data_IF_354962292378
#
_entry.id   IF_354962292378
#
_cell.length_a   1.000
_cell.length_b   1.000
_cell.length_c   1.000
_cell.angle_alpha   90.00
_cell.angle_beta   90.00
_cell.angle_gamma   90.00
#
_symmetry.space_group_name_H-M   'P 1'
#
loop_
_entity.id
_entity.type
_entity.pdbx_description
1 polymer ?
#
# COMPACT_ATOMS: atom_id res chain seq x y z
N UNK A 1 8.22 -45.00 -17.85
CA UNK A 1 8.02 -46.06 -16.05
C UNK A 1 8.90 -45.72 -15.06
N UNK A 2 8.50 -46.18 -13.98
CA UNK A 2 9.53 -45.31 -13.09
C UNK A 2 10.19 -46.24 -12.26
N UNK A 3 11.62 -46.26 -11.99
CA UNK A 3 12.65 -46.58 -11.20
C UNK A 3 13.57 -45.71 -10.44
N UNK A 4 13.21 -45.92 -9.20
CA UNK A 4 13.78 -45.17 -8.17
C UNK A 4 13.68 -43.92 -7.94
N UNK A 5 12.81 -43.31 -8.17
CA UNK A 5 11.82 -42.13 -8.24
C UNK A 5 12.36 -41.26 -9.65
N UNK A 6 13.05 -41.82 -10.74
CA UNK A 6 13.26 -41.46 -12.01
C UNK A 6 12.07 -41.97 -13.09
N UNK A 7 11.78 -41.40 -14.04
CA UNK A 7 10.81 -41.64 -14.88
C UNK A 7 11.70 -42.11 -16.67
N UNK A 8 11.75 -42.75 -16.93
CA UNK A 8 12.04 -42.64 -18.53
C UNK A 8 10.81 -43.10 -19.75
N UNK A 9 10.97 -43.02 -21.00
CA UNK A 9 10.48 -43.19 -22.03
C UNK A 9 10.48 -44.19 -23.01
N UNK A 10 10.07 -45.32 -23.10
CA UNK A 10 10.15 -46.42 -24.36
C UNK A 10 9.25 -46.22 -25.70
N UNK A 11 9.99 -46.02 -26.61
CA UNK A 11 9.03 -45.90 -27.96
C UNK A 11 8.42 -47.13 -28.43
N UNK A 12 7.27 -47.27 -29.48
CA UNK A 12 7.26 -48.63 -29.78
C UNK A 12 7.80 -49.36 -30.58
N UNK A 13 8.85 -48.95 -31.11
CA UNK A 13 10.32 -49.52 -32.08
C UNK A 13 11.19 -50.76 -30.49
N UNK A 14 11.02 -49.57 -29.40
CA UNK A 14 11.74 -50.34 -28.26
C UNK A 14 12.87 -49.56 -27.90
N UNK A 15 12.86 -48.40 -28.53
CA UNK A 15 13.96 -47.46 -28.20
C UNK A 15 13.76 -46.51 -27.15
N UNK A 16 14.98 -45.25 -26.63
CA UNK A 16 14.45 -44.61 -26.42
C UNK A 16 15.58 -43.39 -25.73
N UNK A 17 14.43 -42.36 -25.41
CA UNK A 17 15.39 -41.01 -26.09
C UNK A 17 16.42 -41.08 -24.52
N UNK A 18 17.59 -40.39 -25.29
CA UNK A 18 18.90 -40.34 -24.74
C UNK A 18 19.26 -39.14 -24.96
N UNK A 19 20.01 -37.98 -24.49
CA UNK A 19 20.91 -36.95 -24.79
C UNK A 19 20.22 -35.85 -25.65
N UNK A 20 18.80 -35.68 -25.11
CA UNK A 20 17.85 -35.01 -25.98
C UNK A 20 16.41 -34.60 -25.91
N UNK A 21 16.00 -33.35 -26.25
CA UNK A 21 14.53 -33.04 -26.07
C UNK A 21 13.80 -34.15 -27.00
N UNK A 22 12.74 -34.44 -26.29
CA UNK A 22 11.48 -35.22 -27.37
C UNK A 22 10.22 -34.70 -26.63
N UNK A 23 9.57 -34.60 -28.21
CA UNK A 23 7.86 -34.06 -27.74
C UNK A 23 7.03 -35.42 -27.49
N UNK A 24 6.05 -36.00 -26.70
CA UNK A 24 5.29 -36.86 -25.83
C UNK A 24 4.34 -36.37 -25.66
N UNK A 25 3.34 -36.82 -26.50
CA UNK A 25 1.97 -36.71 -26.47
C UNK A 25 1.57 -35.30 -25.72
N UNK A 26 2.05 -34.55 -26.86
CA UNK A 26 1.97 -33.00 -26.34
C UNK A 26 2.55 -32.66 -25.33
N UNK A 27 3.68 -32.70 -24.39
CA UNK A 27 4.64 -31.92 -23.92
C UNK A 27 5.93 -32.07 -24.25
N UNK A 28 6.87 -31.52 -24.09
CA UNK A 28 7.99 -31.53 -24.56
C UNK A 28 9.23 -31.99 -23.45
N UNK A 29 9.96 -33.00 -23.36
CA UNK A 29 10.60 -33.22 -22.09
C UNK A 29 11.88 -33.32 -22.62
N UNK A 30 13.05 -33.16 -21.57
CA UNK A 30 14.78 -33.30 -21.81
C UNK A 30 14.96 -34.59 -21.37
N UNK A 31 16.09 -35.27 -21.52
CA UNK A 31 16.28 -37.05 -21.44
C UNK A 31 17.92 -37.09 -20.49
N UNK A 32 18.03 -37.04 -20.20
CA UNK A 32 19.77 -37.41 -19.20
C UNK A 32 20.67 -38.62 -20.66
N UNK A 33 21.87 -39.22 -20.63
CA UNK A 33 22.36 -39.83 -21.36
C UNK A 33 22.03 -41.13 -20.81
N UNK A 34 21.65 -41.54 -19.98
CA UNK A 34 20.74 -42.71 -19.35
C UNK A 34 19.78 -43.00 -19.79
N UNK A 35 19.37 -42.14 -20.70
CA UNK A 35 17.47 -42.37 -20.88
C UNK A 35 16.57 -41.75 -20.13
N UNK A 36 17.15 -41.13 -18.73
CA UNK A 36 15.79 -40.79 -17.73
C UNK A 36 15.71 -39.59 -17.84
N UNK A 37 14.40 -38.65 -17.79
CA UNK A 37 14.07 -37.78 -17.34
C UNK A 37 14.28 -36.73 -16.61
N UNK A 38 14.74 -35.39 -17.04
CA UNK A 38 15.10 -34.26 -15.52
C UNK A 38 13.83 -33.81 -15.60
N UNK A 39 14.30 -33.35 -14.27
CA UNK A 39 13.36 -32.63 -13.65
C UNK A 39 13.95 -31.62 -12.71
N UNK A 40 13.55 -30.50 -12.68
CA UNK A 40 13.67 -29.17 -12.05
C UNK A 40 14.37 -28.24 -12.91
N UNK A 41 15.17 -27.05 -12.56
CA UNK A 41 16.01 -26.05 -13.72
C UNK A 41 16.88 -27.24 -14.44
N UNK A 42 17.21 -26.83 -15.73
CA UNK A 42 18.19 -27.26 -16.76
C UNK A 42 18.56 -26.22 -17.40
N UNK A 43 19.93 -26.52 -17.57
CA UNK A 43 20.60 -25.35 -18.36
C UNK A 43 21.38 -26.13 -19.77
N UNK A 44 20.60 -25.70 -20.94
CA UNK A 44 20.87 -25.96 -21.92
C UNK A 44 21.61 -25.12 -22.94
N UNK A 45 22.53 -24.92 -23.91
CA UNK A 45 22.97 -23.68 -24.79
C UNK A 45 23.11 -22.42 -23.96
N UNK A 46 23.30 -22.56 -22.55
CA UNK A 46 23.46 -20.46 -22.23
C UNK A 46 21.77 -20.22 -21.52
N UNK A 47 20.43 -21.48 -21.61
CA UNK A 47 19.33 -21.14 -21.56
C UNK A 47 19.16 -22.08 -20.26
N UNK A 48 18.19 -21.38 -19.43
CA UNK A 48 17.44 -21.82 -18.49
C UNK A 48 16.39 -22.55 -18.92
N UNK A 49 15.83 -23.46 -18.24
CA UNK A 49 14.61 -24.69 -18.71
C UNK A 49 14.08 -25.32 -17.34
N UNK A 50 13.35 -24.80 -16.89
CA UNK A 50 12.20 -25.85 -15.91
C UNK A 50 11.35 -26.84 -16.13
N UNK A 51 11.98 -27.71 -15.69
CA UNK A 51 10.89 -29.29 -15.88
C UNK A 51 10.30 -29.18 -14.71
N UNK A 52 9.12 -29.55 -14.62
CA UNK A 52 7.89 -29.98 -13.87
C UNK A 52 8.70 -31.47 -13.25
N UNK A 53 7.45 -31.68 -12.00
CA UNK A 53 7.87 -33.11 -11.25
C UNK A 53 7.86 -34.28 -12.14
N UNK A 54 6.72 -34.19 -13.07
CA UNK A 54 6.57 -34.82 -13.92
C UNK A 54 7.38 -34.89 -15.46
N UNK A 55 8.56 -33.83 -15.13
CA UNK A 55 9.57 -34.31 -16.31
C UNK A 55 9.22 -33.14 -17.96
N UNK A 56 7.65 -32.85 -17.87
CA UNK A 56 7.39 -31.78 -18.69
C UNK A 56 8.12 -30.75 -18.38
N UNK A 57 8.56 -30.21 -19.63
CA UNK A 57 9.13 -28.36 -19.39
C UNK A 57 8.05 -27.55 -19.71
N UNK A 58 7.74 -26.71 -18.63
CA UNK A 58 7.12 -25.35 -17.83
C UNK A 58 7.32 -24.46 -19.17
N UNK A 59 6.15 -23.72 -19.18
CA UNK A 59 6.19 -22.14 -20.14
C UNK A 59 4.99 -21.45 -18.98
N UNK A 60 5.63 -20.44 -19.23
CA UNK A 60 4.25 -19.18 -18.46
C UNK A 60 5.47 -19.00 -17.34
N UNK A 61 4.68 -18.27 -16.40
CA UNK A 61 4.61 -18.10 -14.54
C UNK A 61 5.17 -19.39 -14.38
N UNK A 62 6.01 -19.79 -13.62
CA UNK A 62 6.76 -20.58 -12.53
C UNK A 62 7.54 -20.22 -11.28
N UNK A 63 6.92 -20.68 -10.23
CA UNK A 63 6.90 -20.68 -8.31
C UNK A 63 8.09 -21.79 -8.30
N UNK A 64 8.99 -21.56 -7.71
CA UNK A 64 10.17 -21.87 -7.64
C UNK A 64 10.78 -21.49 -6.37
N UNK A 65 10.98 -22.58 -5.15
CA UNK A 65 11.18 -21.69 -3.87
C UNK A 65 11.31 -20.59 -3.13
N UNK A 66 9.60 -19.72 -3.53
CA UNK A 66 9.43 -18.88 -3.29
C UNK A 66 9.35 -17.47 -3.78
N UNK A 67 10.28 -18.06 -5.04
CA UNK A 67 11.10 -16.78 -6.31
C UNK A 67 9.47 -16.91 -7.08
N UNK A 68 9.37 -16.28 -8.39
CA UNK A 68 8.31 -16.27 -9.30
C UNK A 68 9.48 -16.19 -10.68
N UNK A 69 9.45 -17.21 -11.32
CA UNK A 69 9.98 -16.63 -13.10
C UNK A 69 9.06 -16.79 -13.88
N UNK A 70 9.38 -16.54 -15.36
CA UNK A 70 8.73 -16.62 -16.93
C UNK A 70 9.63 -17.39 -17.55
N UNK A 71 8.78 -18.17 -18.03
CA UNK A 71 9.55 -19.36 -18.97
C UNK A 71 8.64 -18.62 -20.51
N UNK A 72 9.39 -17.95 -21.75
CA UNK A 72 8.78 -17.96 -22.52
C UNK A 72 8.01 -19.11 -23.17
N UNK A 73 6.55 -18.81 -23.45
CA UNK A 73 5.84 -19.23 -24.34
C UNK A 73 5.88 -20.31 -25.11
N UNK A 74 6.64 -20.14 -26.29
CA UNK A 74 7.19 -20.57 -27.39
C UNK A 74 7.93 -21.17 -27.12
N UNK A 75 8.99 -21.29 -26.63
CA UNK A 75 10.66 -21.93 -26.41
C UNK A 75 10.62 -22.66 -25.24
N UNK A 76 10.24 -22.33 -23.92
CA UNK A 76 10.29 -22.69 -22.80
C UNK A 76 11.94 -22.11 -22.05
N UNK A 77 12.45 -21.11 -22.68
CA UNK A 77 13.37 -20.41 -22.02
C UNK A 77 13.16 -19.31 -20.85
N UNK A 78 13.77 -19.53 -19.74
CA UNK A 78 13.54 -18.22 -18.70
C UNK A 78 14.19 -17.09 -19.02
N UNK A 79 13.60 -16.26 -18.75
CA UNK A 79 13.39 -14.51 -19.16
C UNK A 79 14.27 -14.50 -18.25
N UNK A 80 15.23 -13.41 -18.05
CA UNK A 80 16.15 -12.65 -17.47
C UNK A 80 16.19 -11.30 -17.69
N UNK A 81 15.47 -10.50 -19.03
CA UNK A 81 14.85 -9.50 -19.67
C UNK A 81 13.74 -8.99 -19.36
N UNK A 82 13.54 -7.54 -19.28
CA UNK A 82 12.27 -6.90 -19.31
C UNK A 82 11.10 -7.82 -20.25
N UNK A 83 9.73 -7.93 -19.40
CA UNK A 83 8.44 -8.46 -19.88
C UNK A 83 7.79 -7.38 -20.01
N UNK A 84 7.10 -7.37 -21.16
CA UNK A 84 5.57 -6.58 -21.11
C UNK A 84 4.50 -7.04 -21.09
N UNK A 85 3.47 -7.88 -20.77
CA UNK A 85 2.06 -8.55 -21.03
C UNK A 85 1.17 -7.69 -20.73
N UNK A 86 0.36 -7.68 -21.62
CA UNK A 86 -0.73 -6.69 -21.47
C UNK A 86 -0.79 -5.40 -21.00
N UNK A 87 0.28 -4.30 -21.27
CA UNK A 87 0.62 -3.15 -20.72
C UNK A 87 1.46 -2.95 -19.95
N UNK A 88 1.70 -4.46 -19.06
CA UNK A 88 2.38 -4.00 -17.82
C UNK A 88 3.96 -4.82 -18.25
N UNK A 89 4.56 -3.88 -17.04
CA UNK A 89 6.24 -4.17 -17.11
C UNK A 89 6.93 -4.79 -16.19
N UNK A 90 7.74 -6.51 -16.61
CA UNK A 90 8.14 -7.21 -15.57
C UNK A 90 9.94 -6.95 -15.79
N UNK A 91 9.91 -7.07 -14.03
CA UNK A 91 11.56 -7.00 -13.95
C UNK A 91 11.98 -7.97 -13.17
N UNK A 92 13.23 -9.22 -14.10
CA UNK A 92 13.54 -9.89 -13.13
C UNK A 92 15.25 -10.24 -12.86
N UNK A 93 15.60 -10.22 -11.62
CA UNK A 93 17.16 -10.53 -11.67
C UNK A 93 18.06 -11.33 -12.55
N UNK A 94 19.16 -11.03 -12.04
CA UNK A 94 19.72 -11.73 -13.34
C UNK A 94 19.62 -13.51 -13.24
N UNK A 95 18.77 -13.83 -12.17
CA UNK A 95 19.15 -15.27 -12.07
C UNK A 95 17.17 -15.73 -12.33
N UNK A 96 16.93 -14.45 -13.11
CA UNK A 96 15.70 -15.14 -13.31
C UNK A 96 14.71 -14.81 -12.44
N UNK A 97 14.62 -14.63 -10.96
CA UNK A 97 13.89 -14.41 -10.58
C UNK A 97 12.94 -13.39 -10.48
N UNK A 98 11.92 -13.12 -10.47
CA UNK A 98 11.13 -11.66 -10.79
C UNK A 98 10.59 -11.14 -9.69
N UNK A 99 11.36 -9.82 -9.49
CA UNK A 99 11.45 -8.95 -8.59
C UNK A 99 10.40 -8.19 -7.79
N UNK A 100 9.21 -8.94 -8.25
CA UNK A 100 7.69 -8.11 -7.79
C UNK A 100 6.95 -8.79 -6.29
N UNK A 101 6.12 -8.37 -5.91
CA UNK A 101 4.99 -8.59 -5.49
C UNK A 101 3.36 -8.44 -6.03
N UNK A 102 2.74 -9.73 -6.13
CA UNK A 102 1.55 -9.42 -6.80
C UNK A 102 0.62 -9.76 -6.07
N UNK A 103 -0.03 -9.03 -5.39
CA UNK A 103 -1.44 -9.06 -4.65
C UNK A 103 -2.65 -10.25 -5.01
N UNK A 104 -2.89 -11.39 -4.51
CA UNK A 104 -4.29 -12.31 -5.34
C UNK A 104 -5.15 -11.54 -5.42
N UNK A 105 -6.09 -12.03 -6.00
CA UNK A 105 -7.15 -11.76 -7.52
C UNK A 105 -7.99 -11.24 -6.23
N UNK A 106 -8.70 -9.87 -6.54
CA UNK A 106 -9.15 -9.52 -5.54
C UNK A 106 -8.88 -8.14 -4.57
N UNK A 107 -7.84 -8.11 -4.75
CA UNK A 107 -7.01 -6.95 -4.23
C UNK A 107 -6.18 -6.33 -4.45
N UNK A 108 -6.41 -4.81 -4.19
CA UNK A 108 -5.76 -3.59 -4.69
C UNK A 108 -4.23 -3.72 -4.90
N UNK A 109 -4.16 -3.73 -6.62
CA UNK A 109 -2.42 -4.29 -7.00
C UNK A 109 -1.43 -3.26 -6.21
N UNK A 110 -0.17 -3.22 -5.97
CA UNK A 110 0.85 -2.57 -5.36
C UNK A 110 1.27 -1.93 -6.64
N UNK A 111 1.24 -0.65 -6.09
CA UNK A 111 2.27 0.39 -6.77
C UNK A 111 3.18 0.72 -6.91
N UNK A 112 4.19 1.83 -7.72
CA UNK A 112 5.93 2.77 -6.94
C UNK A 112 5.18 3.66 -7.29
N UNK A 113 4.45 4.18 -7.74
CA UNK A 113 3.46 5.63 -8.07
C UNK A 113 1.95 5.63 -7.16
N UNK A 114 1.82 7.25 -6.56
CA UNK A 114 0.64 7.42 -6.45
C UNK A 114 0.12 8.45 -6.96
N UNK A 115 -1.38 8.07 -7.48
CA UNK A 115 -1.93 9.14 -8.48
C UNK A 115 -1.94 10.46 -8.17
N UNK A 116 -1.01 11.07 -8.98
CA UNK A 116 -1.18 12.63 -8.97
C UNK A 116 -2.45 13.34 -8.74
N UNK A 117 -2.57 14.34 -7.87
CA UNK A 117 -3.81 15.01 -7.53
C UNK A 117 -3.71 16.23 -8.78
N UNK A 118 -2.79 16.34 -9.79
CA UNK A 118 -2.98 17.34 -10.24
C UNK A 118 -3.27 18.94 -9.50
N UNK A 119 -3.97 19.57 -10.42
CA UNK A 119 -4.51 21.13 -9.66
C UNK A 119 -5.61 20.99 -8.19
N UNK A 120 -5.52 20.28 -7.74
CA UNK A 120 -6.53 19.79 -6.82
C UNK A 120 -6.06 20.00 -5.63
N UNK A 121 -6.59 20.70 -4.95
CA UNK A 121 -5.73 21.55 -3.37
C UNK A 121 -7.48 22.31 -2.63
N UNK A 122 -7.42 22.09 -1.52
CA UNK A 122 -8.61 22.93 -0.70
C UNK A 122 -8.55 23.99 -0.64
N UNK A 123 -9.82 24.83 -0.91
CA UNK A 123 -9.87 26.19 -0.43
C UNK A 123 -10.35 26.31 1.12
N UNK A 124 -10.53 27.03 2.19
CA UNK A 124 -10.84 26.77 3.33
C UNK A 124 -12.08 27.40 3.74
N UNK A 125 -13.30 26.31 3.76
CA UNK A 125 -14.82 26.95 3.92
C UNK A 125 -15.29 26.26 4.72
N UNK A 126 -16.14 26.64 5.49
CA UNK A 126 -16.69 26.08 6.55
C UNK A 126 -17.04 24.65 6.89
N UNK A 127 -16.31 24.30 8.04
CA UNK A 127 -16.62 22.88 8.53
C UNK A 127 -14.99 21.88 7.58
N UNK A 128 -14.27 22.78 6.61
CA UNK A 128 -13.01 21.88 6.58
C UNK A 128 -11.93 21.77 7.58
N UNK A 129 -11.41 20.83 7.59
CA UNK A 129 -10.49 20.15 8.37
C UNK A 129 -8.98 20.28 7.89
N UNK A 130 -8.08 19.64 8.62
CA UNK A 130 -6.61 19.42 8.09
C UNK A 130 -5.69 20.09 8.45
N UNK A 131 -4.77 20.27 8.04
CA UNK A 131 -2.93 20.62 8.06
C UNK A 131 -2.98 22.17 7.46
N UNK A 132 -3.69 22.82 6.72
CA UNK A 132 -3.82 23.95 6.25
C UNK A 132 -4.87 24.83 7.03
N UNK A 133 -5.96 24.13 8.03
CA UNK A 133 -6.30 24.88 8.71
C UNK A 133 -5.86 24.86 10.15
N UNK A 134 -5.05 24.20 10.35
CA UNK A 134 -4.00 23.85 11.45
C UNK A 134 -3.23 25.53 11.45
N UNK A 135 -2.62 25.31 10.11
CA UNK A 135 -1.19 26.45 9.83
C UNK A 135 -2.46 27.90 9.54
N UNK A 136 -2.86 27.85 9.21
CA UNK A 136 -3.73 28.73 9.59
C UNK A 136 -4.02 29.75 10.94
N UNK A 137 -4.56 28.30 11.82
CA UNK A 137 -5.09 28.28 12.77
C UNK A 137 -3.47 29.30 14.36
N UNK A 138 -2.86 28.40 13.77
CA UNK A 138 -1.06 28.80 14.00
C UNK A 138 -0.45 30.19 13.67
N UNK A 139 -1.13 30.55 12.36
CA UNK A 139 -0.78 31.72 12.10
C UNK A 139 -0.98 33.11 12.24
N UNK A 140 -2.72 33.11 13.12
CA UNK A 140 -3.37 33.65 13.88
C UNK A 140 -3.32 33.71 15.29
N UNK A 141 -2.54 32.95 15.58
CA UNK A 141 -2.42 32.55 17.11
C UNK A 141 -3.50 32.60 17.93
N UNK A 142 -4.20 31.30 17.13
CA UNK A 142 -5.57 30.74 17.33
C UNK A 142 -5.34 29.56 17.76
N UNK A 143 -4.04 28.56 17.63
CA UNK A 143 -3.91 27.31 17.70
C UNK A 143 -3.25 26.97 18.67
N UNK A 144 -4.19 25.62 19.79
CA UNK A 144 -3.11 25.55 20.83
C UNK A 144 -3.40 23.75 20.53
N UNK A 145 -2.77 22.83 21.44
CA UNK A 145 -2.90 21.07 21.40
C UNK A 145 -3.86 20.69 21.62
N UNK A 146 -5.03 21.37 22.78
CA UNK A 146 -5.89 20.87 22.54
C UNK A 146 -7.44 21.17 21.32
N UNK A 147 -7.01 21.93 20.65
CA UNK A 147 -8.07 22.62 19.25
C UNK A 147 -8.00 21.60 17.90
N UNK A 148 -9.48 21.04 17.77
CA UNK A 148 -9.47 21.10 16.20
C UNK A 148 -9.01 22.02 15.23
N UNK A 149 -8.80 21.33 14.61
CA UNK A 149 -7.82 21.84 13.11
C UNK A 149 -9.22 21.98 12.48
N UNK A 150 -10.00 23.22 12.40
CA UNK A 150 -11.65 22.77 11.67
C UNK A 150 -11.75 24.48 11.54
N UNK A 151 -12.33 24.56 10.19
CA UNK A 151 -12.99 26.28 10.39
C UNK A 151 -14.41 26.50 10.42
N UNK A 152 -14.45 26.58 12.28
CA UNK A 152 -15.38 27.04 12.70
C UNK A 152 -15.60 28.67 12.94
N UNK A 153 -16.35 29.02 13.92
CA UNK A 153 -16.97 30.50 13.90
C UNK A 153 -15.04 31.50 14.26
N UNK A 154 -14.83 30.64 15.24
CA UNK A 154 -13.51 31.44 16.09
C UNK A 154 -12.56 31.78 14.14
N UNK A 155 -12.36 30.58 13.61
CA UNK A 155 -11.82 30.75 12.36
C UNK A 155 -12.00 31.64 11.74
N UNK A 156 -13.13 31.49 11.13
CA UNK A 156 -14.12 32.84 10.27
C UNK A 156 -13.97 34.05 10.49
N UNK A 157 -13.98 34.14 12.26
CA UNK A 157 -14.07 35.62 12.55
C UNK A 157 -12.72 35.75 12.36
N UNK A 158 -11.74 35.31 12.74
CA UNK A 158 -9.88 35.44 12.92
C UNK A 158 -9.56 35.63 11.09
N UNK A 159 -9.33 35.37 10.18
CA UNK A 159 -9.44 35.28 9.02
C UNK A 159 -10.04 36.78 8.20
N UNK A 160 -11.42 37.02 8.44
CA UNK A 160 -12.33 38.05 8.45
C UNK A 160 -11.25 39.05 8.92
N UNK A 161 -10.53 39.42 9.89
CA UNK A 161 -10.11 40.18 10.56
C UNK A 161 -8.72 40.62 9.98
N UNK A 162 -8.26 39.66 9.68
CA UNK A 162 -6.79 39.72 9.01
C UNK A 162 -6.97 40.16 7.47
N UNK A 163 -8.13 39.30 6.49
CA UNK A 163 -8.18 40.19 5.39
C UNK A 163 -9.08 41.82 4.95
N UNK A 164 -9.75 42.20 6.43
CA UNK A 164 -9.71 43.58 6.50
C UNK A 164 -8.26 44.25 6.85
N UNK A 165 -7.39 43.05 7.31
CA UNK A 165 -5.92 44.48 7.82
C UNK A 165 -5.08 44.20 6.37
N UNK A 166 -5.30 42.88 5.33
CA UNK A 166 -4.28 43.12 4.18
C UNK A 166 -5.15 43.40 3.05
N UNK A 167 -6.14 44.39 2.81
CA UNK A 167 -6.91 45.38 2.13
C UNK A 167 -7.86 44.27 1.36
N UNK A 168 -8.36 42.63 1.80
CA UNK A 168 -8.91 41.94 1.08
C UNK A 168 -10.38 41.79 1.43
N UNK A 169 -11.36 40.99 0.70
CA UNK A 169 -12.70 41.26 1.15
C UNK A 169 -12.62 40.37 2.03
N UNK A 170 -13.61 40.25 3.11
CA UNK A 170 -13.86 40.13 4.28
C UNK A 170 -14.67 38.47 4.34
N UNK A 171 -14.50 37.60 3.38
CA UNK A 171 -15.07 36.69 3.02
C UNK A 171 -15.43 35.10 4.42
N UNK A 172 -14.29 35.31 5.52
CA UNK A 172 -13.67 34.42 6.13
C UNK A 172 -13.33 33.00 5.46
N UNK A 173 -13.24 33.17 4.22
CA UNK A 173 -12.50 31.85 3.58
C UNK A 173 -11.09 32.06 3.29
N UNK A 174 -10.35 31.44 3.19
CA UNK A 174 -9.01 31.14 3.40
C UNK A 174 -8.72 30.67 1.62
N UNK A 175 -8.91 30.88 0.36
CA UNK A 175 -8.09 30.82 -1.31
C UNK A 175 -7.30 30.65 -0.82
N UNK A 176 -6.29 31.02 -2.15
CA UNK A 176 -5.04 31.02 -2.44
C UNK A 176 -4.84 32.49 -2.44
N UNK A 177 -5.28 33.75 -2.43
CA UNK A 177 -4.84 35.06 -2.32
C UNK A 177 -5.15 35.20 -0.96
N UNK A 178 -6.04 34.87 0.04
CA UNK A 178 -5.91 34.78 1.63
C UNK A 178 -4.50 34.48 1.59
N UNK A 179 -4.28 32.73 1.68
CA UNK A 179 -3.05 31.61 1.98
C UNK A 179 -1.49 32.60 1.72
N UNK A 180 -1.83 33.20 0.22
CA UNK A 180 -0.32 33.89 0.15
C UNK A 180 -0.48 35.27 0.77
N UNK A 181 -1.25 35.80 0.58
CA UNK A 181 -0.96 37.60 1.52
C UNK A 181 -1.22 37.24 3.32
N UNK A 182 -1.31 35.85 3.78
CA UNK A 182 -1.36 35.12 5.35
C UNK A 182 0.76 35.35 5.33
N UNK A 183 1.02 34.76 4.20
CA UNK A 183 2.69 34.55 4.43
C UNK A 183 3.61 33.10 5.32
N UNK A 184 2.09 32.17 5.05
CA UNK A 184 2.32 31.29 5.82
C UNK A 184 3.86 30.01 5.69
N UNK A 185 4.71 30.54 4.95
CA UNK A 185 5.87 29.74 4.89
C UNK A 185 5.20 28.15 4.13
N UNK A 186 4.76 28.24 3.91
CA UNK A 186 4.04 27.07 3.00
C UNK A 186 3.70 26.83 1.52
N UNK A 187 3.54 26.03 0.63
CA UNK A 187 3.14 26.42 -0.46
C UNK A 187 1.27 26.10 -0.43
N UNK A 188 0.62 26.82 -1.26
CA UNK A 188 -0.78 26.49 -1.18
C UNK A 188 -1.03 25.01 -1.74
N UNK A 189 -0.44 24.26 -2.24
CA UNK A 189 -0.09 23.05 -1.77
C UNK A 189 -0.02 21.97 -1.23
N UNK A 190 0.15 22.17 -0.06
CA UNK A 190 0.52 21.67 1.22
C UNK A 190 0.06 20.78 1.33
N UNK A 191 -1.17 20.56 1.37
CA UNK A 191 -2.27 19.62 1.25
C UNK A 191 -2.27 18.14 0.44
N UNK A 192 -1.77 18.80 -0.90
CA UNK A 192 -0.84 17.66 -1.60
C UNK A 192 -0.08 16.62 -1.30
N UNK A 193 0.66 16.59 -0.01
CA UNK A 193 1.68 15.70 0.18
C UNK A 193 1.10 13.95 0.59
N UNK A 194 2.09 13.43 -0.46
CA UNK A 194 1.65 11.70 -0.37
C UNK A 194 3.58 11.70 -0.18
N UNK A 195 2.58 10.47 0.85
CA UNK A 195 4.45 9.72 0.73
C UNK A 195 4.98 8.81 -0.41
N UNK A 196 6.02 8.98 -0.49
CA UNK A 196 6.57 8.12 -1.31
C UNK A 196 6.56 6.56 -1.09
N UNK A 197 6.10 5.64 -2.22
CA UNK A 197 5.78 4.49 -1.84
C UNK A 197 6.97 3.51 -2.67
N UNK A 198 6.87 2.18 -1.74
CA UNK A 198 8.20 1.67 -2.23
C UNK A 198 8.18 0.86 -3.61
N UNK A 199 9.41 0.66 -4.35
CA UNK A 199 9.55 0.48 -5.74
C UNK A 199 8.58 -1.06 -5.80
N UNK A 200 8.29 -1.24 -6.64
CA UNK A 200 7.38 -2.37 -7.56
C UNK A 200 8.13 -3.67 -7.36
N UNK A 201 9.42 -3.63 -7.07
CA UNK A 201 10.01 -4.79 -6.46
C UNK A 201 10.47 -4.98 -5.21
N UNK A 202 9.82 -4.61 -4.54
CA UNK A 202 9.61 -4.41 -3.37
C UNK A 202 8.03 -5.95 -2.43
N UNK A 203 8.69 -6.77 -1.72
CA UNK A 203 8.15 -8.19 -1.29
C UNK A 203 6.81 -7.91 -0.20
N UNK A 204 6.46 -8.64 -0.12
CA UNK A 204 5.53 -8.27 0.78
C UNK A 204 5.52 -7.76 1.84
N UNK A 205 6.72 -8.59 2.74
CA UNK A 205 7.38 -7.85 3.78
C UNK A 205 8.13 -6.66 3.80
N UNK A 206 8.41 -6.55 2.61
CA UNK A 206 8.89 -4.93 2.92
C UNK A 206 8.08 -3.93 2.54
N UNK A 207 7.09 -3.97 2.03
CA UNK A 207 6.07 -3.01 1.97
C UNK A 207 4.95 -3.22 3.22
N UNK A 208 4.85 -3.71 4.12
CA UNK A 208 4.29 -4.10 5.30
C UNK A 208 4.90 -3.13 6.57
N UNK A 209 6.80 -3.43 5.93
CA UNK A 209 7.38 -2.31 7.19
C UNK A 209 7.80 -1.25 6.70
N UNK A 210 7.10 -1.21 5.30
CA UNK A 210 7.32 0.64 4.46
C UNK A 210 6.34 1.21 5.23
N UNK A 211 4.64 0.56 5.27
CA UNK A 211 4.06 0.67 6.25
C UNK A 211 3.99 1.51 7.57
N UNK A 212 4.41 0.15 7.96
CA UNK A 212 4.48 0.27 9.82
C UNK A 212 5.75 1.58 10.07
N UNK A 213 6.42 1.37 9.47
CA UNK A 213 7.85 2.57 8.95
C UNK A 213 7.56 3.78 9.27
N UNK A 214 6.85 4.26 8.30
CA UNK A 214 6.42 5.44 7.72
C UNK A 214 5.36 5.73 9.16
N UNK A 215 4.59 4.92 10.04
CA UNK A 215 4.06 5.54 10.97
C UNK A 215 4.59 5.38 12.22
N UNK A 216 5.84 4.47 12.12
CA UNK A 216 6.61 4.51 13.38
C UNK A 216 7.37 6.04 13.57
N UNK A 217 8.12 6.20 12.42
CA UNK A 217 8.90 7.64 12.13
C UNK A 217 8.03 8.79 12.52
N UNK A 218 6.51 8.72 12.69
CA UNK A 218 5.38 9.29 13.39
C UNK A 218 5.22 9.99 14.35
N UNK A 219 5.94 9.08 15.53
CA UNK A 219 6.21 8.81 16.80
C UNK A 219 6.22 10.07 17.13
N UNK A 220 5.58 10.64 17.98
CA UNK A 220 5.66 12.37 18.80
C UNK A 220 4.89 13.23 18.27
N UNK A 221 4.67 13.05 16.13
CA UNK A 221 3.78 14.16 15.72
C UNK A 221 2.57 14.25 16.40
N UNK A 222 2.14 15.74 16.95
CA UNK A 222 0.91 16.05 17.22
C UNK A 222 -0.25 15.63 16.50
N UNK A 223 -1.52 15.78 16.96
CA UNK A 223 -3.24 15.48 16.18
C UNK A 223 -3.53 16.36 15.33
N UNK A 224 -3.80 15.77 14.61
CA UNK A 224 -4.20 17.19 13.77
C UNK A 224 -5.52 16.70 12.73
N UNK A 225 -6.84 16.99 13.73
CA UNK A 225 -7.88 16.66 12.47
C UNK A 225 -7.99 16.89 11.40
N UNK A 226 -8.26 16.04 10.56
CA UNK A 226 -8.34 15.55 9.01
C UNK A 226 -6.66 15.79 8.15
N UNK A 227 -5.83 15.56 9.38
CA UNK A 227 -4.05 15.96 9.03
C UNK A 227 -3.88 14.46 8.47
N UNK A 228 -2.99 15.11 7.03
CA UNK A 228 -2.77 13.42 6.06
C UNK A 228 -1.62 14.61 5.45
N UNK A 229 -0.22 15.07 6.02
CA UNK A 229 0.19 15.90 6.03
C UNK A 229 1.80 15.46 5.80
N UNK A 230 2.89 16.24 5.73
CA UNK A 230 4.28 15.64 6.30
C UNK A 230 4.43 15.57 7.43
N UNK A 231 5.21 15.00 8.09
CA UNK A 231 5.89 15.23 9.43
C UNK A 231 5.89 16.11 10.42
N UNK A 232 5.39 16.60 11.35
CA UNK A 232 5.38 17.79 12.12
C UNK A 232 4.10 19.01 12.16
N UNK A 233 3.40 18.87 10.86
CA UNK A 233 1.96 19.06 10.58
C UNK A 233 0.64 18.16 11.02
N UNK A 234 0.98 17.12 11.55
CA UNK A 234 -0.16 16.52 12.58
C UNK A 234 -1.01 15.85 11.68
N UNK A 235 -1.05 14.28 12.40
CA UNK A 235 -1.88 13.23 11.90
C UNK A 235 -3.32 13.09 12.27
N UNK A 236 -4.36 12.71 11.72
CA UNK A 236 -5.75 11.95 12.63
C UNK A 236 -5.46 10.70 12.59
N UNK A 237 -6.67 9.89 12.99
CA UNK A 237 -5.84 8.64 12.78
C UNK A 237 -5.98 7.79 11.54
N UNK A 238 -7.07 7.96 10.60
CA UNK A 238 -6.94 7.79 9.37
C UNK A 238 -5.82 8.51 8.29
N UNK A 239 -5.60 9.66 8.03
CA UNK A 239 -4.51 10.25 7.82
C UNK A 239 -3.33 9.89 7.91
N UNK A 240 -2.36 9.15 9.05
CA UNK A 240 -1.56 8.67 9.29
C UNK A 240 -1.81 7.24 8.77
N UNK A 241 -2.89 6.62 8.68
CA UNK A 241 -2.69 5.33 7.94
C UNK A 241 -2.80 5.80 6.26
N UNK A 242 -3.57 6.75 5.77
CA UNK A 242 -3.20 7.08 4.51
C UNK A 242 -1.77 7.24 3.80
N UNK A 243 -1.13 7.64 4.85
CA UNK A 243 0.37 8.04 4.16
C UNK A 243 0.88 6.69 4.30
N UNK A 244 0.70 5.58 5.71
CA UNK A 244 1.58 4.39 5.89
C UNK A 244 1.37 3.51 4.39
N UNK A 245 -0.40 3.49 4.09
CA UNK A 245 -0.36 2.66 3.05
C UNK A 245 0.39 2.95 1.45
N UNK A 246 0.67 4.49 1.24
CA UNK A 246 0.70 5.29 0.53
C UNK A 246 2.78 4.53 0.16
N UNK A 247 3.35 4.96 1.98
CA UNK A 247 4.43 4.13 1.42
C UNK A 247 4.85 2.59 1.52
N UNK A 248 3.60 1.69 1.42
CA UNK A 248 3.63 0.57 1.43
C UNK A 248 3.44 -0.01 -0.33
N UNK A 249 2.86 1.10 -0.82
CA UNK A 249 2.49 1.45 -2.09
C UNK A 249 1.27 1.38 -2.67
N UNK A 250 0.49 0.95 -1.86
CA UNK A 250 -1.35 0.65 -1.83
C UNK A 250 -1.94 2.14 -2.07
N UNK A 251 -2.42 2.49 -2.79
CA UNK A 251 -3.12 3.56 -3.41
C UNK A 251 -4.65 3.79 -3.55
N UNK A 252 -5.69 3.20 -2.28
CA UNK A 252 -6.42 3.08 -2.69
C UNK A 252 -7.97 4.20 -3.35
N UNK A 253 -7.56 4.40 -4.37
CA UNK A 253 -8.58 5.57 -5.28
C UNK A 253 -9.76 4.75 -5.07
N UNK A 254 -11.06 5.78 -4.71
CA UNK A 254 -10.82 7.90 -5.01
C UNK A 254 -10.48 8.04 -3.58
N UNK A 255 -10.07 7.25 -2.80
CA UNK A 255 -9.94 7.99 -1.12
C UNK A 255 -8.44 8.47 -1.47
N UNK A 256 -8.18 9.87 -1.01
CA UNK A 256 -7.44 10.75 -1.49
C UNK A 256 -6.66 12.10 -0.45
N UNK A 257 -5.41 12.42 -0.23
CA UNK A 257 -5.25 13.45 0.96
C UNK A 257 -6.06 14.70 0.95
N UNK A 258 -6.90 14.56 -0.26
CA UNK A 258 -7.43 16.01 -0.05
C UNK A 258 -8.86 15.64 0.21
N UNK A 259 -9.35 15.12 -0.13
CA UNK A 259 -11.00 14.36 0.61
C UNK A 259 -10.75 14.15 1.93
N UNK A 260 -9.95 13.51 2.14
CA UNK A 260 -9.50 13.84 4.10
C UNK A 260 -9.73 14.68 4.92
N UNK A 261 -9.55 16.31 4.00
CA UNK A 261 -9.76 17.54 4.66
C UNK A 261 -11.41 17.70 5.06
N UNK A 262 -12.48 17.01 4.02
CA UNK A 262 -13.66 17.47 3.63
C UNK A 262 -14.29 17.61 5.20
N UNK A 263 -15.42 17.99 4.87
CA UNK A 263 -16.22 18.00 6.58
C UNK A 263 -17.03 17.07 6.72
N UNK A 264 -17.67 16.33 5.93
CA UNK A 264 -18.27 15.13 5.75
C UNK A 264 -17.82 13.61 5.29
N UNK A 265 -16.04 13.84 5.00
CA UNK A 265 -15.63 12.99 4.52
C UNK A 265 -15.16 11.70 5.52
N UNK A 266 -15.37 10.33 5.50
CA UNK A 266 -15.02 9.67 6.67
C UNK A 266 -13.70 8.75 5.76
N UNK A 267 -12.68 9.12 5.92
CA UNK A 267 -11.25 8.59 5.20
C UNK A 267 -11.74 6.92 6.17
N UNK A 268 -11.51 7.21 7.48
CA UNK A 268 -11.77 5.78 8.26
C UNK A 268 -12.48 4.99 7.55
N UNK A 269 -13.99 5.52 7.64
CA UNK A 269 -14.85 4.73 7.42
C UNK A 269 -14.78 4.46 5.38
N UNK A 270 -14.43 4.94 4.89
CA UNK A 270 -14.01 4.79 3.27
C UNK A 270 -13.13 3.59 3.01
N UNK A 271 -11.87 3.81 3.81
CA UNK A 271 -10.60 2.23 4.05
C UNK A 271 -11.39 1.27 4.40
N UNK A 272 -12.24 0.74 5.76
CA UNK A 272 -13.11 0.16 6.12
C UNK A 272 -13.83 -0.65 4.58
N UNK A 273 -14.37 0.54 4.15
CA UNK A 273 -15.27 -0.35 3.21
C UNK A 273 -14.95 -0.61 1.68
N UNK A 274 -13.37 -0.08 1.45
CA UNK A 274 -12.81 -0.48 0.31
C UNK A 274 -12.72 -1.79 -0.26
N UNK A 275 -13.53 -2.45 -1.31
CA UNK A 275 -13.44 -3.29 -1.65
C UNK A 275 -12.16 -3.50 -2.11
N UNK A 276 -11.17 -2.93 -2.50
CA UNK A 276 -9.70 -3.43 -2.95
C UNK A 276 -8.80 -4.03 -1.63
N UNK A 277 -9.75 -4.21 -0.30
CA UNK A 277 -8.99 -4.73 0.57
C UNK A 277 -9.87 -5.61 0.76
N UNK A 278 -9.23 -6.35 1.68
CA UNK A 278 -10.19 -7.89 1.95
C UNK A 278 -10.32 -7.75 3.96
N UNK A 279 -11.28 -8.36 4.19
CA UNK A 279 -11.60 -8.57 5.30
C UNK A 279 -11.29 -9.36 6.15
N UNK A 280 -10.40 -9.67 7.43
CA UNK A 280 -9.83 -11.18 7.93
C UNK A 280 -10.75 -10.96 9.06
N UNK A 281 -11.36 -12.45 9.70
CA UNK A 281 -11.67 -12.07 11.16
C UNK A 281 -10.37 -11.69 11.90
N UNK A 282 -11.27 -10.89 13.18
CA UNK A 282 -10.28 -10.17 14.18
C UNK A 282 -8.91 -11.19 15.12
N UNK A 283 -9.37 -12.31 14.86
CA UNK A 283 -9.00 -13.33 15.81
C UNK A 283 -7.33 -14.22 14.68
N UNK A 284 -7.58 -13.67 13.11
CA UNK A 284 -6.87 -14.44 11.96
C UNK A 284 -5.34 -12.75 11.83
N UNK A 285 -5.78 -11.26 12.41
CA UNK A 285 -5.23 -10.36 12.30
C UNK A 285 -3.57 -11.14 12.48
N UNK A 286 -3.16 -10.27 11.51
CA UNK A 286 -1.10 -10.16 11.49
C UNK A 286 -0.80 -8.87 11.30
N UNK A 287 0.21 -8.85 12.11
CA UNK A 287 1.04 -7.35 11.38
C UNK A 287 0.92 -6.68 10.32
N UNK A 288 0.37 -5.49 10.05
CA UNK A 288 0.08 -4.58 8.99
C UNK A 288 -1.20 -4.58 8.76
N UNK A 289 -2.21 -5.77 9.21
CA UNK A 289 -3.76 -5.17 9.55
C UNK A 289 -4.46 -4.13 9.58
N UNK A 290 -5.36 -3.46 9.27
CA UNK A 290 -5.87 -1.97 9.96
C UNK A 290 -6.81 -2.59 10.79
N UNK A 291 -6.96 -2.25 11.94
CA UNK A 291 -7.87 -2.11 12.68
C UNK A 291 -8.57 -1.04 13.16
N UNK A 292 -9.93 -1.33 13.00
CA UNK A 292 -11.16 -0.19 13.27
C UNK A 292 -11.79 -0.34 14.43
N UNK A 293 -12.55 0.86 14.43
CA UNK A 293 -13.31 1.32 16.06
C UNK A 293 -14.38 1.96 15.84
N UNK A 294 -15.66 1.15 16.46
CA UNK A 294 -16.93 2.04 15.99
C UNK A 294 -17.25 2.77 17.53
N UNK A 295 -18.59 3.48 16.94
CA UNK A 295 -18.88 4.13 18.03
C UNK A 295 -20.43 4.33 17.35
N UNK A 296 -21.48 4.01 18.13
CA UNK A 296 -22.82 4.08 17.55
C UNK A 296 -23.07 3.24 16.31
N UNK A 297 -21.98 1.93 15.94
CA UNK A 297 -22.15 1.38 15.01
C UNK A 297 -21.69 2.11 13.29
N UNK A 298 -21.10 2.86 13.89
CA UNK A 298 -20.13 3.40 12.67
C UNK A 298 -18.27 3.44 13.24
N UNK A 299 -17.58 2.65 11.84
CA UNK A 299 -16.11 3.19 11.99
C UNK A 299 -16.17 4.67 12.42
N UNK A 300 -15.42 4.84 13.37
CA UNK A 300 -14.62 6.26 14.06
C UNK A 300 -13.64 6.57 14.42
N UNK A 301 -12.20 5.45 14.43
CA UNK A 301 -10.80 5.07 14.57
C UNK A 301 -10.38 4.06 14.14
N UNK A 302 -8.91 4.12 13.52
CA UNK A 302 -8.87 3.39 12.59
C UNK A 302 -7.41 3.33 12.93
N UNK A 303 -6.40 2.19 13.29
CA UNK A 303 -4.44 1.78 13.84
C UNK A 303 -3.73 1.00 12.75
N UNK A 304 -2.77 0.68 12.67
CA UNK A 304 -2.28 -0.06 12.04
C UNK A 304 -2.08 -0.99 13.17
N UNK A 305 -2.03 -2.70 12.77
CA UNK A 305 -1.61 -3.47 14.06
C UNK A 305 -0.51 -4.08 13.41
N UNK A 306 0.25 -3.84 14.77
CA UNK A 306 2.09 -4.40 14.66
C UNK A 306 2.36 -5.44 15.36
N UNK A 307 1.58 -6.79 15.55
CA UNK A 307 1.56 -7.83 15.96
C UNK A 307 1.44 -7.66 17.56
N UNK A 308 1.62 -8.69 18.41
CA UNK A 308 1.31 -8.79 19.93
C UNK A 308 0.56 -8.01 20.84
N UNK A 309 -0.96 -7.97 20.25
CA UNK A 309 -1.97 -7.17 20.47
C UNK A 309 -1.11 -5.25 20.32
N UNK A 310 -0.35 -5.17 19.64
CA UNK A 310 0.11 -3.36 19.79
C UNK A 310 -0.55 -2.53 18.76
N UNK A 311 -0.51 -1.54 18.51
CA UNK A 311 -0.99 -0.64 17.62
C UNK A 311 -0.40 0.54 17.30
N UNK A 312 -0.31 1.32 15.97
CA UNK A 312 0.54 2.17 15.80
C UNK A 312 -0.97 3.58 14.94
N UNK A 313 -0.73 4.23 16.01
CA UNK A 313 -2.09 5.48 15.58
C UNK A 313 -2.20 6.77 16.37
N UNK A 314 -3.06 7.84 16.22
CA UNK A 314 -3.03 8.61 16.45
C UNK A 314 -4.94 9.44 16.48
N UNK A 315 -5.06 9.24 17.90
CA UNK A 315 -7.01 8.85 18.46
C UNK A 315 -7.37 10.27 19.34
N UNK A 316 -6.36 11.31 19.61
CA UNK A 316 -7.08 12.50 20.16
C UNK A 316 -6.31 13.62 20.12
N UNK A 317 -7.08 14.93 20.59
CA UNK A 317 -6.37 16.18 20.76
C UNK A 317 -5.13 16.06 22.04
N UNK A 318 -3.97 16.54 21.92
CA UNK A 318 -3.54 16.52 22.65
C UNK A 318 -2.23 15.14 22.81
N UNK A 319 -2.82 14.23 22.45
CA UNK A 319 -1.98 12.63 22.31
C UNK A 319 -1.25 12.64 20.97
N UNK A 320 0.19 12.94 20.76
CA UNK A 320 0.42 12.64 19.42
C UNK A 320 1.05 11.18 18.85
N UNK A 321 1.05 10.93 17.49
CA UNK A 321 0.95 9.53 17.46
C UNK A 321 1.95 8.36 18.42
N UNK A 322 1.44 7.22 18.20
CA UNK A 322 2.11 6.03 19.53
C UNK A 322 1.92 5.29 19.14
N UNK A 323 2.74 4.17 19.97
CA UNK A 323 2.18 2.66 19.69
C UNK A 323 1.44 2.70 21.57
N UNK A 324 0.27 1.52 21.09
CA UNK A 324 -0.04 1.25 22.05
C UNK A 324 -0.51 -0.25 22.43
N UNK A 325 -0.40 -0.87 23.27
CA UNK A 325 -1.12 -2.19 23.66
C UNK A 325 -2.62 -1.86 23.21
N UNK A 326 -3.52 -2.80 22.40
CA UNK A 326 -4.74 -2.82 22.84
C UNK A 326 -5.17 -3.65 24.06
N UNK A 327 -6.11 -2.88 25.14
CA UNK A 327 -6.81 -3.34 26.75
C UNK A 327 -8.08 -3.60 26.38
N UNK A 328 -8.47 -4.21 27.67
CA UNK A 328 -9.73 -4.68 27.63
C UNK A 328 -10.29 -2.67 27.82
N UNK A 329 -9.68 -2.02 28.17
CA UNK A 329 -10.24 -0.28 28.17
C UNK A 329 -9.82 0.18 27.25
N UNK A 330 -9.29 0.04 26.01
CA UNK A 330 -8.82 0.56 25.15
C UNK A 330 -8.74 -0.17 23.36
N UNK A 331 -10.15 -0.86 23.19
CA UNK A 331 -10.42 -1.40 21.83
C UNK A 331 -10.97 -2.94 21.63
N UNK A 332 -11.19 -3.51 22.93
CA UNK A 332 -11.88 -5.30 22.04
C UNK A 332 -13.33 -5.00 22.16
N UNK A 333 -13.87 -4.41 23.15
CA UNK A 333 -15.11 -4.01 23.08
C UNK A 333 -15.98 -3.28 22.07
N UNK A 334 -14.70 -2.19 21.41
CA UNK A 334 -14.83 -1.32 20.33
C UNK A 334 -14.90 -1.53 18.83
N UNK A 335 -13.67 -2.58 18.38
CA UNK A 335 -13.28 -3.25 17.42
C UNK A 335 -14.67 -3.22 16.51
N UNK A 336 -14.17 -3.39 15.60
CA UNK A 336 -14.70 -4.36 14.19
C UNK A 336 -14.95 -5.82 14.52
N UNK A 337 -15.22 -6.72 14.32
CA UNK A 337 -15.54 -8.09 14.32
C UNK A 337 -14.05 -9.01 13.60
N UNK A 338 -13.57 -7.71 12.38
CA UNK A 338 -12.64 -8.30 11.83
C UNK A 338 -11.86 -7.23 11.69
N UNK A 339 -10.68 -7.24 10.76
CA UNK A 339 -9.38 -6.75 10.36
C UNK A 339 -9.71 -6.21 8.86
N UNK A 340 -8.97 -5.46 8.44
CA UNK A 340 -8.66 -4.98 6.92
C UNK A 340 -7.14 -5.22 6.35
N UNK A 341 -7.21 -6.17 5.61
CA UNK A 341 -6.04 -6.64 4.88
C UNK A 341 -5.68 -5.49 4.10
N UNK A 342 -4.74 -4.82 3.84
CA UNK A 342 -4.00 -4.02 2.76
C UNK A 342 -3.11 -4.75 1.91
N UNK A 343 -2.21 -5.71 2.49
CA UNK A 343 -0.96 -6.39 1.92
C UNK A 343 -1.22 -8.01 2.43
N UNK A 344 -2.16 -8.83 1.58
CA UNK A 344 -2.44 -9.85 1.87
C UNK A 344 -0.70 -11.21 1.74
#
# INVERSE_FOLDING_TARGET
>A
MNEGARWWWRSSDGGYPASQWARIKGSVYSFDASGYMRTGWYREDGAWYFLTPSGAMATGWVQDAGDWYYLDPATGVMRTETLVLNGRTYEFTPSGAWMGYEAPAGYLQPTDHITGLGGSTNTLTWGMNGIKVMIVQRRLGIWHTMKLASVDASFVTAVKNFQWRAGLSQTGVVDEQTWNAMGTGWPWTIDQYQAQPVPLTARRSERVEAMIGYAWNQTGTPYTWGGAGPAGLGYDCSGLVLQSLYAGGMDPQPIDVIKHGWPDYRTSQELYDYSGFQHVPLSQRQRGDLVFYTTGGSVTHVAIYLGDDRVVHTDWMGRPARMQYITVGYGWDRMTWDVVRPVP
#
